data_IF_865202272907
#
_entry.id   IF_865202272907
#
_cell.length_a   1.000
_cell.length_b   1.000
_cell.length_c   1.000
_cell.angle_alpha   90.00
_cell.angle_beta   90.00
_cell.angle_gamma   90.00
#
_symmetry.space_group_name_H-M   'P 1'
#
loop_
_entity.id
_entity.type
_entity.pdbx_description
1 polymer ?
#
# COMPACT_ATOMS: atom_id res chain seq x y z
N UNK A 1 -7.92 -16.43 9.10
CA UNK A 1 -7.10 -15.28 9.27
C UNK A 1 -7.15 -15.21 7.09
N UNK A 2 -7.97 -15.19 6.39
CA UNK A 2 -7.54 -14.92 4.86
C UNK A 2 -7.14 -13.54 4.74
N UNK A 3 -5.70 -13.33 4.49
CA UNK A 3 -5.42 -11.99 3.53
C UNK A 3 -5.97 -11.72 2.37
N UNK A 4 -6.25 -10.66 1.26
CA UNK A 4 -6.48 -10.65 0.42
C UNK A 4 -5.69 -9.18 0.04
N UNK A 5 -4.86 -8.84 -1.01
CA UNK A 5 -4.84 -7.48 -1.85
C UNK A 5 -5.31 -7.77 -2.74
N UNK A 6 -6.74 -6.89 -2.41
CA UNK A 6 -7.50 -5.64 -2.78
C UNK A 6 -7.36 -5.02 -4.63
N UNK A 7 -6.29 -4.19 -4.03
CA UNK A 7 -4.51 -3.49 -4.88
C UNK A 7 -3.64 -3.79 -4.31
N UNK A 8 -2.91 -3.71 -5.61
CA UNK A 8 -1.34 -3.89 -5.25
C UNK A 8 -1.04 -3.12 -6.28
N UNK A 9 -0.19 -2.44 -6.35
CA UNK A 9 0.87 -1.54 -7.60
C UNK A 9 2.08 -0.72 -6.72
N UNK A 10 3.23 -1.02 -8.18
CA UNK A 10 4.34 -0.53 -7.39
C UNK A 10 4.69 0.65 -8.36
N UNK A 11 4.98 1.58 -7.63
CA UNK A 11 5.40 3.05 -8.33
C UNK A 11 6.27 3.76 -7.55
N UNK A 12 6.97 4.42 -8.71
CA UNK A 12 8.37 5.26 -8.30
C UNK A 12 8.07 6.51 -7.33
N UNK A 13 8.83 6.21 -6.59
CA UNK A 13 9.09 6.87 -5.53
C UNK A 13 9.97 7.64 -4.35
N UNK A 14 9.90 9.05 -3.62
CA UNK A 14 11.49 9.37 -3.02
C UNK A 14 11.39 8.74 -1.68
N UNK A 15 11.83 8.93 -0.72
CA UNK A 15 11.83 8.22 0.49
C UNK A 15 13.36 8.29 0.83
N UNK A 16 14.01 8.91 2.17
CA UNK A 16 15.01 8.56 2.99
C UNK A 16 14.77 8.10 4.23
N UNK A 17 15.17 6.52 4.61
CA UNK A 17 14.55 6.00 5.84
C UNK A 17 15.79 5.73 6.28
N UNK A 18 16.27 6.20 7.81
CA UNK A 18 17.53 5.25 8.14
C UNK A 18 19.20 5.67 7.10
N UNK A 19 19.22 6.95 6.48
CA UNK A 19 20.16 7.13 5.76
C UNK A 19 20.08 6.16 4.21
N UNK A 20 19.13 5.50 3.84
CA UNK A 20 18.96 5.11 2.45
C UNK A 20 17.60 5.34 2.15
N UNK A 21 18.37 5.52 0.48
CA UNK A 21 17.58 5.96 -0.44
C UNK A 21 16.43 5.02 -0.94
N UNK A 22 15.41 5.52 -0.91
CA UNK A 22 14.49 4.31 -1.67
C UNK A 22 13.88 5.01 -3.41
N UNK A 23 13.57 4.48 -3.99
CA UNK A 23 13.35 5.05 -5.32
C UNK A 23 11.52 4.44 -5.76
N UNK A 24 11.59 3.36 -5.28
CA UNK A 24 9.86 2.56 -5.32
C UNK A 24 9.60 2.53 -4.04
N UNK A 25 7.89 2.94 -4.21
CA UNK A 25 7.27 2.23 -3.51
C UNK A 25 5.99 1.64 -4.07
N UNK A 26 6.01 -0.02 -2.76
CA UNK A 26 4.73 -0.17 -3.77
C UNK A 26 3.25 -0.04 -2.19
N UNK A 27 2.37 0.23 -3.08
CA UNK A 27 0.81 0.55 -2.57
C UNK A 27 -0.02 -0.52 -2.40
N UNK A 28 -0.38 -1.53 -0.92
CA UNK A 28 -1.40 -2.06 -1.23
C UNK A 28 -2.97 -1.57 -0.22
N UNK A 29 -4.22 -2.37 -0.66
CA UNK A 29 -5.23 -2.23 -0.25
C UNK A 29 -5.61 -3.92 0.11
N UNK A 30 -5.53 -3.74 1.44
CA UNK A 30 -5.72 -5.32 2.21
C UNK A 30 -6.69 -5.12 2.86
N UNK A 31 -7.41 -6.77 2.77
CA UNK A 31 -8.81 -6.94 3.18
C UNK A 31 -8.34 -8.31 3.92
N UNK A 32 -8.52 -8.42 5.10
CA UNK A 32 -8.58 -9.70 6.36
C UNK A 32 -9.76 -9.92 6.69
N UNK A 33 -9.85 -11.28 6.59
CA UNK A 33 -11.39 -11.66 7.11
C UNK A 33 -10.66 -12.57 8.36
N UNK A 34 -11.23 -12.45 9.53
CA UNK A 34 -10.67 -13.22 10.71
C UNK A 34 -12.12 -13.48 11.50
N UNK A 35 -12.56 -14.46 11.68
CA UNK A 35 -13.51 -14.44 12.53
C UNK A 35 -15.20 -13.92 12.69
N UNK A 36 -15.24 -13.59 11.50
CA UNK A 36 -16.37 -12.71 10.70
C UNK A 36 -16.48 -11.28 10.99
N UNK A 37 -15.01 -10.83 11.22
CA UNK A 37 -14.41 -9.23 11.04
C UNK A 37 -13.86 -9.18 9.56
N UNK A 38 -13.92 -8.19 9.15
CA UNK A 38 -13.26 -7.76 8.51
C UNK A 38 -12.65 -6.53 8.28
N UNK A 39 -11.56 -6.40 8.15
CA UNK A 39 -10.37 -5.16 7.78
C UNK A 39 -9.79 -5.13 7.01
N UNK A 40 -9.74 -3.51 6.13
CA UNK A 40 -9.00 -3.20 5.64
C UNK A 40 -8.31 -2.16 5.99
N UNK A 41 -6.81 -2.30 5.56
CA UNK A 41 -5.94 -1.71 5.77
C UNK A 41 -5.03 -1.38 4.32
N UNK A 42 -4.85 0.06 4.46
CA UNK A 42 -3.96 0.62 3.61
C UNK A 42 -2.56 0.43 3.96
N UNK A 43 -1.50 -0.02 3.35
CA UNK A 43 -0.15 -0.58 3.39
C UNK A 43 0.85 0.87 2.11
N UNK A 44 1.92 0.74 2.69
CA UNK A 44 3.02 1.69 1.66
C UNK A 44 3.85 0.54 2.02
N UNK A 45 4.96 0.65 1.79
CA UNK A 45 6.61 0.23 1.59
C UNK A 45 7.47 0.59 0.50
N UNK A 46 8.16 1.76 1.15
CA UNK A 46 9.58 2.08 0.30
C UNK A 46 10.55 1.26 0.16
N UNK A 47 10.89 0.75 -1.15
CA UNK A 47 12.15 0.21 -1.52
C UNK A 47 13.29 0.92 -2.09
N UNK A 48 14.70 0.31 -2.36
CA UNK A 48 15.65 0.79 -2.60
C UNK A 48 15.44 1.25 -4.04
N UNK A 49 15.20 0.19 -4.99
CA UNK A 49 14.83 0.36 -6.52
C UNK A 49 16.01 0.79 -7.43
N UNK A 50 16.96 -0.02 -7.46
CA UNK A 50 18.41 0.28 -7.77
C UNK A 50 18.47 -0.28 -9.20
N UNK A 51 17.66 -1.00 -9.44
CA UNK A 51 17.41 -1.41 -11.12
C UNK A 51 15.77 -2.20 -11.45
N UNK A 52 15.69 -2.60 -12.59
CA UNK A 52 14.12 -2.99 -13.08
C UNK A 52 13.97 -4.33 -12.60
N UNK A 53 15.02 -4.93 -11.82
CA UNK A 53 14.56 -6.20 -10.82
C UNK A 53 14.74 -6.34 -9.53
N UNK A 54 15.16 -5.53 -9.12
CA UNK A 54 15.60 -4.94 -7.46
C UNK A 54 13.58 -4.53 -7.00
N UNK A 55 13.01 -5.89 -6.81
CA UNK A 55 11.81 -5.27 -5.86
C UNK A 55 11.78 -6.39 -4.09
N UNK A 56 13.40 -5.86 -4.18
CA UNK A 56 13.53 -6.34 -2.50
C UNK A 56 12.75 -5.28 -1.51
N UNK A 57 11.30 -5.76 -1.08
CA UNK A 57 10.62 -4.95 -0.31
C UNK A 57 11.25 -5.14 1.22
N UNK A 58 12.17 -3.95 1.36
CA UNK A 58 12.50 -3.75 2.92
C UNK A 58 11.33 -3.36 3.53
N UNK A 59 11.13 -4.52 4.76
CA UNK A 59 10.43 -4.32 5.61
C UNK A 59 10.04 -2.91 6.39
N UNK A 60 11.50 -2.21 6.33
CA UNK A 60 12.04 -1.29 7.44
C UNK A 60 11.54 0.18 7.46
N UNK A 61 11.28 0.86 6.12
CA UNK A 61 10.26 1.53 5.86
C UNK A 61 8.81 1.26 5.34
N UNK A 62 7.80 0.78 6.18
CA UNK A 62 7.06 0.29 6.24
C UNK A 62 5.53 1.34 7.01
N UNK A 63 4.73 1.20 6.13
CA UNK A 63 3.50 1.87 7.53
C UNK A 63 2.30 1.54 6.73
N UNK A 64 1.39 1.53 7.19
CA UNK A 64 0.06 1.22 7.57
C UNK A 64 -0.98 1.87 8.04
N UNK A 65 -2.27 1.94 7.77
CA UNK A 65 -3.29 2.72 8.31
C UNK A 65 -4.59 1.28 7.82
N UNK A 66 -5.38 1.30 9.40
CA UNK A 66 -6.53 0.41 9.45
C UNK A 66 -7.49 1.96 8.82
N UNK A 67 -8.18 1.27 7.97
CA UNK A 67 -9.18 2.12 7.09
C UNK A 67 -10.92 1.72 7.42
N UNK A 68 -11.38 0.53 7.98
CA UNK A 68 -11.96 0.17 8.37
C UNK A 68 -12.16 -1.33 9.31
N UNK A 69 -12.95 -1.76 10.15
CA UNK A 69 -12.73 -2.74 10.66
C UNK A 69 -14.30 -3.08 11.63
N UNK A 70 -14.88 -4.10 11.39
CA UNK A 70 -16.33 -4.35 11.74
C UNK A 70 -16.92 -5.66 11.24
N UNK A 71 -18.01 -6.16 11.82
CA UNK A 71 -18.82 -7.65 11.79
C UNK A 71 -19.16 -7.41 10.72
N UNK A 72 -18.52 -8.37 9.56
CA UNK A 72 -19.09 -8.40 7.94
C UNK A 72 -18.86 -9.24 7.18
N UNK A 73 -18.92 -9.14 5.87
CA UNK A 73 -18.59 -9.70 4.75
C UNK A 73 -17.58 -8.54 3.85
N UNK A 74 -16.81 -9.31 3.19
CA UNK A 74 -16.29 -7.85 1.78
C UNK A 74 -17.31 -7.64 0.94
N UNK A 75 -17.31 -6.19 0.52
CA UNK A 75 -18.49 -5.40 -0.61
C UNK A 75 -18.01 -4.74 -1.64
N UNK A 76 -18.24 -5.18 -2.72
CA UNK A 76 -17.54 -4.73 -3.90
C UNK A 76 -17.85 -3.12 -3.85
N UNK A 77 -18.88 -2.80 -3.37
CA UNK A 77 -19.03 -1.20 -3.31
C UNK A 77 -18.20 -0.63 -2.50
N UNK A 78 -17.75 -1.11 -0.81
CA UNK A 78 -16.89 -0.70 0.04
C UNK A 78 -15.35 -0.68 -0.80
N UNK A 79 -15.13 -1.39 -1.36
CA UNK A 79 -13.58 -1.53 -2.00
C UNK A 79 -13.51 -0.63 -3.13
N UNK A 80 -14.62 -0.06 -4.06
CA UNK A 80 -14.18 0.82 -4.62
C UNK A 80 -14.10 2.29 -3.81
N UNK A 81 -15.14 2.28 -3.00
CA UNK A 81 -14.80 3.68 -2.37
C UNK A 81 -13.79 3.63 -1.26
N UNK A 82 -13.02 2.84 -0.97
CA UNK A 82 -12.02 2.40 -0.69
C UNK A 82 -10.45 2.70 -1.78
N UNK A 83 -11.13 2.39 -2.40
CA UNK A 83 -9.77 2.21 -3.55
C UNK A 83 -9.69 4.15 -4.32
N UNK A 84 -10.71 4.86 -4.11
CA UNK A 84 -11.41 6.55 -4.90
C UNK A 84 -10.48 6.87 -3.13
N UNK A 85 -10.44 6.79 -2.00
CA UNK A 85 -9.53 7.06 -1.14
C UNK A 85 -8.50 6.83 -1.20
N UNK A 86 -7.70 5.51 -1.42
CA UNK A 86 -6.61 5.01 -1.48
C UNK A 86 -5.33 5.99 -1.48
N UNK A 87 -5.63 6.70 -2.55
CA UNK A 87 -3.82 7.99 -3.03
C UNK A 87 -4.19 8.89 -2.02
N UNK A 88 -5.05 9.09 -0.45
CA UNK A 88 -5.17 10.08 0.24
C UNK A 88 -4.38 9.33 1.56
N UNK A 89 -4.67 8.27 1.64
CA UNK A 89 -4.61 7.48 2.62
C UNK A 89 -2.71 7.07 2.28
N UNK A 90 -2.44 6.68 1.53
CA UNK A 90 -1.03 6.44 1.04
C UNK A 90 -0.12 7.46 0.81
N UNK A 91 -0.38 8.84 0.28
CA UNK A 91 0.11 9.75 0.40
C UNK A 91 0.42 10.53 2.17
N UNK A 92 -0.74 10.14 3.02
CA UNK A 92 -0.68 10.43 4.45
C UNK A 92 0.86 9.60 5.24
N UNK A 93 0.60 8.44 4.86
CA UNK A 93 1.67 7.32 5.18
C UNK A 93 2.78 7.57 4.32
N UNK A 94 2.74 8.13 3.48
CA UNK A 94 4.40 8.67 2.73
C UNK A 94 4.81 9.66 3.47
N UNK A 95 4.35 11.02 3.55
CA UNK A 95 4.44 11.85 4.66
C UNK A 95 5.00 11.56 5.92
N UNK A 96 4.20 11.08 6.81
CA UNK A 96 4.55 10.18 7.92
C UNK A 96 6.28 9.25 8.05
N UNK A 97 6.68 8.85 6.72
CA UNK A 97 7.59 8.43 6.47
C UNK A 97 8.94 9.00 5.88
N UNK A 98 8.41 10.25 5.85
CA UNK A 98 9.46 11.62 4.85
C UNK A 98 9.28 10.93 3.44
N UNK A 99 8.55 10.51 3.18
CA UNK A 99 8.62 9.87 1.27
C UNK A 99 6.95 10.73 0.36
N UNK A 100 7.10 10.36 -0.36
CA UNK A 100 7.06 11.12 -1.68
C UNK A 100 6.75 9.77 -2.76
N UNK A 101 5.09 9.41 -3.37
CA UNK A 101 4.84 8.46 -4.37
C UNK A 101 4.33 9.52 -5.28
N UNK A 102 4.92 8.53 -6.89
CA UNK A 102 5.28 9.53 -8.06
C UNK A 102 3.73 8.74 -8.90
N UNK A 103 2.75 9.19 -8.67
CA UNK A 103 1.33 8.42 -9.23
C UNK A 103 1.04 8.37 -10.49
N UNK A 104 2.07 9.15 -11.26
CA UNK A 104 1.99 9.45 -12.90
C UNK A 104 3.07 8.19 -13.31
N UNK A 105 3.93 7.74 -12.56
CA UNK A 105 5.14 7.19 -12.97
C UNK A 105 5.06 5.61 -12.08
N UNK A 106 3.96 4.94 -12.38
CA UNK A 106 3.96 3.28 -12.17
C UNK A 106 5.58 2.57 -12.75
N UNK A 107 5.35 1.66 -11.77
CA UNK A 107 6.54 0.68 -12.58
C UNK A 107 6.03 -0.84 -12.65
N UNK A 108 4.98 -1.01 -12.51
CA UNK A 108 4.02 -2.17 -13.13
C UNK A 108 2.71 -1.56 -12.82
N UNK A 109 1.58 -2.55 -13.37
CA UNK A 109 0.12 -2.19 -13.61
C UNK A 109 -0.36 -2.77 -12.19
N UNK A 110 -0.99 -2.16 -12.24
CA UNK A 110 -2.21 -2.39 -11.13
C UNK A 110 -2.75 -3.79 -10.93
N UNK A 111 -2.34 -4.59 -9.58
CA UNK A 111 -3.15 -6.49 -9.64
C UNK A 111 -4.11 -5.80 -8.26
N UNK A 112 -5.56 -6.85 -9.50
CA UNK A 112 -6.41 -6.60 -8.27
C UNK A 112 -7.01 -8.37 -8.10
N UNK A 113 -7.70 -8.35 -7.01
CA UNK A 113 -7.67 -9.57 -6.36
C UNK A 113 -9.75 -9.79 -6.04
#
# INVERSE_FOLDING_TARGET
MKVIDVYKQYFNAECVYNGVERKGAVVTLTATSDSGIIKYEVGISFFPYRDAEDFAISYDAYASKEIYNAKGRRSKKREAQYLDELKKYADELAKDLGGKIFWDKPIRDAVYA
#
